data_IF_615900360777
#
_entry.id   IF_615900360777
#
_cell.length_a   1.000
_cell.length_b   1.000
_cell.length_c   1.000
_cell.angle_alpha   90.00
_cell.angle_beta   90.00
_cell.angle_gamma   90.00
#
_symmetry.space_group_name_H-M   'P 1'
#
loop_
_entity.id
_entity.type
_entity.pdbx_description
1 polymer ?
#
# COMPACT_ATOMS: atom_id res chain seq x y z
N UNK A 1 -12.07 9.76 -61.31
CA UNK A 1 -13.11 9.25 -60.13
C UNK A 1 -14.11 9.57 -60.19
N UNK A 2 -15.11 8.62 -59.68
CA UNK A 2 -16.65 8.78 -60.23
C UNK A 2 -17.03 9.10 -58.98
N UNK A 3 -18.52 9.79 -58.47
CA UNK A 3 -18.66 9.86 -57.27
C UNK A 3 -18.86 8.73 -56.19
N UNK A 4 -18.72 7.67 -56.42
CA UNK A 4 -18.89 6.94 -56.05
C UNK A 4 -17.41 6.77 -54.93
N UNK A 5 -16.52 6.49 -55.17
CA UNK A 5 -14.95 6.88 -54.82
C UNK A 5 -14.63 7.85 -54.16
N UNK A 6 -15.18 9.04 -54.09
CA UNK A 6 -15.36 9.76 -53.29
C UNK A 6 -16.20 9.79 -51.73
N UNK A 7 -17.54 9.10 -52.02
CA UNK A 7 -18.27 8.48 -51.19
C UNK A 7 -17.59 7.52 -50.17
N UNK A 8 -17.10 6.46 -51.07
CA UNK A 8 -16.24 5.55 -50.19
C UNK A 8 -15.15 5.79 -49.49
N UNK A 9 -14.18 6.40 -49.91
CA UNK A 9 -12.65 7.27 -49.35
C UNK A 9 -13.67 8.70 -48.26
N UNK A 10 -14.81 9.19 -48.33
CA UNK A 10 -15.42 9.94 -47.17
C UNK A 10 -15.56 8.93 -46.28
N UNK A 11 -16.26 7.65 -46.22
CA UNK A 11 -16.75 7.03 -45.10
C UNK A 11 -15.51 6.09 -44.50
N UNK A 12 -14.87 5.75 -45.42
CA UNK A 12 -12.85 5.14 -44.76
C UNK A 12 -12.45 6.20 -43.68
N UNK A 13 -12.21 7.60 -44.34
CA UNK A 13 -11.74 8.34 -43.11
C UNK A 13 -12.60 8.64 -42.12
N UNK A 14 -13.80 8.48 -41.93
CA UNK A 14 -15.30 9.00 -41.33
C UNK A 14 -14.83 7.65 -39.90
N UNK A 15 -14.97 6.60 -40.63
CA UNK A 15 -14.75 5.31 -40.22
C UNK A 15 -12.85 4.75 -39.44
N UNK A 16 -12.04 5.41 -39.63
CA UNK A 16 -10.91 5.90 -39.27
C UNK A 16 -11.24 6.53 -38.07
N UNK A 17 -11.28 7.77 -38.24
CA UNK A 17 -11.66 8.96 -37.36
C UNK A 17 -12.13 8.13 -36.06
N UNK A 18 -13.34 7.72 -36.19
CA UNK A 18 -14.22 7.17 -35.25
C UNK A 18 -13.63 6.23 -34.20
N UNK A 19 -12.56 5.13 -34.96
CA UNK A 19 -11.61 4.10 -34.35
C UNK A 19 -10.76 5.46 -33.65
N UNK A 20 -9.87 6.09 -34.11
CA UNK A 20 -8.97 6.86 -33.32
C UNK A 20 -10.02 7.72 -31.98
N UNK A 21 -11.01 7.94 -32.54
CA UNK A 21 -11.66 8.50 -31.19
C UNK A 21 -12.12 7.78 -30.20
N UNK A 22 -12.30 6.59 -30.27
CA UNK A 22 -12.92 5.51 -29.61
C UNK A 22 -11.83 4.80 -28.77
N UNK A 23 -10.60 4.93 -29.49
CA UNK A 23 -9.17 4.52 -29.03
C UNK A 23 -8.60 5.27 -28.36
N UNK A 24 -8.73 6.85 -28.17
CA UNK A 24 -8.71 7.75 -27.30
C UNK A 24 -9.69 7.55 -26.10
N UNK A 25 -10.50 7.74 -26.28
CA UNK A 25 -11.19 7.72 -25.01
C UNK A 25 -11.48 6.49 -24.11
N UNK A 26 -11.26 5.03 -24.81
CA UNK A 26 -10.36 3.85 -24.11
C UNK A 26 -9.36 4.25 -23.19
N UNK A 27 -8.09 5.23 -23.89
CA UNK A 27 -6.91 5.04 -22.93
C UNK A 27 -7.28 6.48 -21.96
N UNK A 28 -7.97 7.34 -22.05
CA UNK A 28 -8.41 8.32 -21.14
C UNK A 28 -9.39 7.41 -20.10
N UNK A 29 -10.18 6.65 -20.40
CA UNK A 29 -11.12 5.99 -19.39
C UNK A 29 -10.35 4.84 -18.29
N UNK A 30 -8.73 4.03 -18.74
CA UNK A 30 -8.14 3.65 -18.07
C UNK A 30 -7.62 4.55 -17.32
N UNK A 31 -7.37 5.31 -17.96
CA UNK A 31 -5.88 6.49 -17.12
C UNK A 31 -7.42 6.91 -15.64
N UNK A 32 -8.47 6.86 -15.94
CA UNK A 32 -9.41 7.63 -14.74
C UNK A 32 -9.46 6.23 -13.70
N UNK A 33 -9.92 4.70 -14.34
CA UNK A 33 -10.20 3.71 -13.47
C UNK A 33 -9.00 3.20 -12.93
N UNK A 34 -8.01 3.67 -13.34
CA UNK A 34 -6.27 3.63 -12.40
C UNK A 34 -6.20 4.64 -11.47
N UNK A 35 -6.57 5.83 -11.83
CA UNK A 35 -6.86 6.71 -10.76
C UNK A 35 -7.83 7.03 -9.23
N UNK A 36 -8.48 6.46 -10.30
CA UNK A 36 -9.68 6.11 -8.94
C UNK A 36 -9.66 4.30 -8.11
N UNK A 37 -9.12 3.65 -8.50
CA UNK A 37 -8.75 2.46 -8.15
C UNK A 37 -7.52 2.39 -7.09
N UNK A 38 -6.50 3.47 -7.30
CA UNK A 38 -5.61 3.91 -6.47
C UNK A 38 -6.18 4.73 -5.28
N UNK A 39 -7.07 5.54 -5.57
CA UNK A 39 -7.56 6.37 -4.08
C UNK A 39 -8.39 5.41 -3.30
N UNK A 40 -9.25 4.50 -3.74
CA UNK A 40 -9.81 3.40 -2.90
C UNK A 40 -8.85 2.80 -2.41
N UNK A 41 -7.73 1.99 -2.86
CA UNK A 41 -6.47 1.19 -2.46
C UNK A 41 -5.92 1.97 -1.22
N UNK A 42 -5.78 3.57 -1.72
CA UNK A 42 -5.63 4.61 -0.67
C UNK A 42 -6.27 4.92 0.79
N UNK A 43 -7.37 4.74 0.12
CA UNK A 43 -8.27 4.88 1.27
C UNK A 43 -8.51 3.43 2.54
N UNK A 44 -8.51 2.31 1.67
CA UNK A 44 -8.95 1.06 2.40
C UNK A 44 -7.32 0.99 3.40
N UNK A 45 -6.59 1.03 2.55
CA UNK A 45 -5.22 0.97 3.51
C UNK A 45 -5.28 1.76 4.69
N UNK A 46 -5.05 3.05 4.73
CA UNK A 46 -5.50 4.12 5.53
C UNK A 46 -6.46 3.80 6.28
N UNK A 47 -7.67 3.04 6.13
CA UNK A 47 -8.71 2.97 7.04
C UNK A 47 -8.47 1.80 8.12
N UNK A 48 -7.52 0.67 7.19
CA UNK A 48 -7.04 -0.69 8.08
C UNK A 48 -6.08 -0.07 9.70
N UNK A 49 -5.08 0.92 8.84
CA UNK A 49 -4.42 1.92 9.99
C UNK A 49 -4.87 1.84 11.14
N UNK A 50 -6.42 2.48 10.51
CA UNK A 50 -6.81 3.73 11.77
C UNK A 50 -7.45 2.61 12.38
N UNK A 51 -8.15 1.86 11.59
CA UNK A 51 -8.65 0.83 12.71
C UNK A 51 -7.74 -0.10 14.14
N UNK A 52 -6.57 0.09 13.53
CA UNK A 52 -5.31 -0.82 14.20
C UNK A 52 -4.60 0.18 15.45
N UNK A 53 -4.54 1.21 14.69
CA UNK A 53 -3.69 2.09 15.74
C UNK A 53 -4.73 2.63 16.83
N UNK A 54 -6.13 2.75 16.59
CA UNK A 54 -7.12 3.11 17.31
C UNK A 54 -7.37 2.11 18.96
N UNK A 55 -7.57 1.02 18.07
CA UNK A 55 -6.85 0.11 19.22
C UNK A 55 -5.64 -0.10 19.91
N UNK A 56 -4.71 0.76 19.99
CA UNK A 56 -3.23 0.60 20.62
C UNK A 56 -3.31 1.67 22.07
N UNK A 57 -2.67 1.33 23.01
CA UNK A 57 -3.00 2.00 24.19
C UNK A 57 -2.23 3.33 24.06
N UNK A 58 -2.48 4.30 24.87
CA UNK A 58 -2.42 5.47 24.23
C UNK A 58 -0.39 6.41 24.65
N UNK A 59 -0.04 5.35 25.11
CA UNK A 59 1.24 5.48 25.68
C UNK A 59 2.34 4.25 24.86
N UNK A 60 1.62 3.98 23.72
CA UNK A 60 2.27 2.65 22.80
C UNK A 60 3.90 3.52 21.82
N UNK A 61 4.03 5.05 21.94
CA UNK A 61 4.93 5.23 21.51
C UNK A 61 5.56 5.86 22.45
N UNK A 62 5.70 5.72 23.88
CA UNK A 62 6.23 6.43 24.59
C UNK A 62 7.92 5.61 24.88
N UNK A 63 8.87 5.93 24.94
CA UNK A 63 10.35 5.25 25.13
C UNK A 63 10.20 4.26 26.25
N UNK A 64 9.80 4.66 27.30
CA UNK A 64 9.29 3.49 28.41
C UNK A 64 8.67 2.38 28.35
N UNK A 65 7.66 2.53 27.11
CA UNK A 65 6.94 1.27 26.99
C UNK A 65 7.43 0.17 26.78
N UNK A 66 6.65 -0.56 27.93
CA UNK A 66 7.27 -2.17 27.99
C UNK A 66 6.12 -3.43 28.03
N UNK A 67 6.23 -3.44 26.71
CA UNK A 67 4.97 -4.08 26.31
C UNK A 67 4.26 -5.66 27.02
N UNK A 68 5.59 -6.64 27.76
CA UNK A 68 4.88 -7.80 28.09
C UNK A 68 4.56 -7.50 29.78
N UNK A 69 4.66 -6.23 30.25
CA UNK A 69 4.37 -6.06 31.48
C UNK A 69 2.71 -5.27 31.71
N UNK A 70 2.10 -4.92 30.16
CA UNK A 70 1.37 -3.94 30.04
C UNK A 70 0.06 -4.99 30.10
N UNK A 71 -1.16 -4.42 31.32
CA UNK A 71 -2.15 -4.80 31.33
C UNK A 71 -2.77 -5.66 29.65
N UNK A 72 -3.09 -4.33 29.06
CA UNK A 72 -3.49 -5.10 27.85
C UNK A 72 -2.75 -5.82 26.61
N UNK A 73 -1.50 -6.72 27.00
CA UNK A 73 -0.61 -7.16 26.17
C UNK A 73 -1.05 -7.90 24.87
N UNK A 74 -2.63 -8.69 25.60
CA UNK A 74 -2.45 -9.62 25.07
C UNK A 74 -3.84 -9.05 23.30
N UNK A 75 -4.37 -7.90 23.79
CA UNK A 75 -5.02 -6.94 22.99
C UNK A 75 -3.87 -6.31 22.25
N UNK A 76 -2.83 -5.88 22.71
CA UNK A 76 -2.10 -5.02 22.17
C UNK A 76 -1.13 -5.83 20.91
N UNK A 77 -0.97 -6.90 21.19
CA UNK A 77 -0.25 -8.11 20.43
C UNK A 77 -1.12 -8.51 19.54
N UNK A 78 -2.53 -8.67 19.44
CA UNK A 78 -2.98 -8.78 18.43
C UNK A 78 -3.03 -8.00 17.53
N UNK A 79 -3.16 -6.39 17.87
CA UNK A 79 -2.97 -5.53 16.72
C UNK A 79 -1.82 -5.32 16.25
N UNK A 80 -0.65 -5.36 16.72
CA UNK A 80 0.66 -5.14 16.23
C UNK A 80 0.70 -6.47 15.19
N UNK A 81 0.35 -7.93 15.62
CA UNK A 81 0.50 -8.94 14.54
C UNK A 81 -0.86 -8.12 13.30
N UNK A 82 -1.77 -7.58 12.93
CA UNK A 82 -2.41 -6.67 12.22
C UNK A 82 -1.61 -5.76 11.46
N UNK A 83 -0.42 -5.11 12.11
CA UNK A 83 -0.19 -3.64 11.66
C UNK A 83 1.00 -4.33 10.78
N UNK A 84 1.95 -5.21 11.49
CA UNK A 84 3.06 -6.05 10.78
C UNK A 84 2.01 -6.76 9.28
N UNK A 85 1.31 -7.50 9.44
CA UNK A 85 0.69 -8.23 8.52
C UNK A 85 0.33 -6.92 7.17
N UNK A 86 -0.27 -5.75 7.79
CA UNK A 86 -0.64 -4.78 6.65
C UNK A 86 1.10 -4.17 5.95
N UNK A 87 1.50 -4.24 7.05
CA UNK A 87 3.15 -3.51 6.82
C UNK A 87 3.79 -4.47 5.87
N UNK A 88 3.27 -5.85 5.92
CA UNK A 88 3.45 -7.18 4.78
C UNK A 88 3.07 -6.79 3.39
N UNK A 89 1.58 -6.20 3.44
CA UNK A 89 1.11 -6.60 2.25
C UNK A 89 1.38 -5.51 1.54
N UNK A 90 1.75 -3.87 2.22
CA UNK A 90 1.60 -2.91 1.49
C UNK A 90 3.32 -2.61 0.94
N UNK A 91 4.64 -3.53 1.77
CA UNK A 91 5.57 -3.98 1.01
C UNK A 91 5.51 -4.96 0.00
N UNK A 92 4.34 -6.02 -0.16
CA UNK A 92 4.74 -6.84 -1.42
C UNK A 92 4.10 -5.83 -2.33
N UNK A 93 2.71 -5.55 -2.20
CA UNK A 93 2.34 -4.40 -3.47
C UNK A 93 3.69 -3.40 -3.79
N UNK A 94 4.48 -3.02 -3.30
CA UNK A 94 5.52 -2.21 -3.97
C UNK A 94 6.67 -3.17 -4.82
N UNK A 95 7.09 -4.17 -3.83
CA UNK A 95 7.97 -4.99 -4.64
C UNK A 95 7.15 -5.61 -5.94
N UNK A 96 6.20 -5.58 -6.20
CA UNK A 96 5.36 -6.25 -7.23
C UNK A 96 5.07 -4.68 -8.29
N UNK A 97 5.74 -3.82 -8.14
CA UNK A 97 5.45 -2.44 -9.17
C UNK A 97 3.97 -1.65 -8.85
N UNK A 98 3.11 -2.47 -7.70
CA UNK A 98 1.79 -1.96 -7.84
C UNK A 98 1.31 -1.16 -7.34
N UNK A 99 2.11 -0.35 -6.83
CA UNK A 99 2.22 1.12 -6.01
C UNK A 99 2.81 2.38 -6.99
N UNK A 100 2.40 3.52 -6.60
CA UNK A 100 2.85 4.42 -7.30
C UNK A 100 3.92 4.98 -5.88
N UNK A 101 5.11 5.45 -6.82
CA UNK A 101 6.82 5.87 -5.79
C UNK A 101 6.05 6.58 -4.60
N UNK A 102 5.32 7.61 -5.16
CA UNK A 102 5.02 9.09 -4.13
C UNK A 102 4.39 8.35 -3.17
N UNK A 103 3.60 7.03 -3.02
CA UNK A 103 2.33 6.66 -2.18
C UNK A 103 3.29 5.51 -1.40
N UNK A 104 4.08 4.88 -1.93
CA UNK A 104 5.22 4.16 -1.63
C UNK A 104 5.85 4.33 -0.59
N UNK A 105 6.43 6.22 -0.86
CA UNK A 105 7.21 6.60 0.37
C UNK A 105 6.79 7.53 0.99
N UNK A 106 5.76 7.74 1.04
CA UNK A 106 4.76 8.42 2.30
C UNK A 106 4.88 6.80 3.13
N UNK A 107 4.00 5.43 2.79
CA UNK A 107 3.80 4.58 3.68
C UNK A 107 5.27 4.38 4.10
N UNK A 108 6.13 4.13 3.60
CA UNK A 108 7.36 3.47 4.08
C UNK A 108 7.99 4.50 4.96
N UNK A 109 7.80 5.81 5.00
CA UNK A 109 8.13 6.97 6.05
C UNK A 109 7.10 6.57 7.47
N UNK A 110 5.90 6.54 7.07
CA UNK A 110 4.91 6.09 8.54
C UNK A 110 5.52 4.92 8.91
N UNK A 111 5.91 3.51 8.73
CA UNK A 111 6.13 2.63 8.83
C UNK A 111 7.44 2.57 9.38
N UNK A 112 8.51 3.09 9.42
CA UNK A 112 9.61 3.33 9.35
C UNK A 112 9.73 3.97 11.20
N UNK A 113 8.85 5.08 10.90
CA UNK A 113 8.20 5.77 12.14
C UNK A 113 8.33 4.91 13.04
N UNK A 114 6.99 4.34 12.77
CA UNK A 114 6.70 3.27 14.06
C UNK A 114 7.14 2.04 14.28
N UNK A 115 8.03 1.31 13.30
CA UNK A 115 8.66 0.26 14.08
C UNK A 115 9.95 0.74 14.57
N UNK A 116 10.46 1.63 14.20
CA UNK A 116 11.51 2.56 15.17
C UNK A 116 11.30 2.34 16.94
N UNK A 117 9.70 2.29 17.06
CA UNK A 117 9.50 2.42 18.91
C UNK A 117 9.80 1.38 19.36
N UNK A 118 9.76 1.50 20.87
CA UNK A 118 10.10 0.25 21.51
C UNK A 118 9.10 -0.66 21.38
N UNK A 119 7.80 -0.43 21.67
CA UNK A 119 6.53 -1.29 21.39
C UNK A 119 6.64 -2.25 20.27
N UNK A 120 7.12 -1.44 18.80
CA UNK A 120 7.23 -2.26 17.93
C UNK A 120 8.31 -2.93 17.81
N UNK A 121 9.18 -2.90 18.34
CA UNK A 121 10.37 -3.86 18.07
C UNK A 121 10.39 -4.85 18.92
N UNK A 122 10.03 -4.64 20.40
CA UNK A 122 8.95 -6.04 21.34
C UNK A 122 8.08 -7.21 20.66
N UNK A 123 7.45 -5.89 20.18
CA UNK A 123 6.50 -6.99 19.43
C UNK A 123 6.85 -8.22 18.17
N UNK A 124 7.81 -7.37 17.32
CA UNK A 124 8.12 -7.99 16.14
C UNK A 124 9.44 -9.52 16.82
N UNK A 125 10.08 -9.04 17.98
CA UNK A 125 10.96 -10.07 18.32
C UNK A 125 9.83 -11.30 19.36
N UNK A 126 9.20 -10.97 18.72
CA UNK A 126 7.75 -12.62 19.74
C UNK A 126 7.07 -12.83 18.04
N UNK A 127 6.30 -11.64 17.12
CA UNK A 127 6.11 -12.24 16.21
C UNK A 127 6.47 -12.96 15.22
N UNK A 128 7.92 -12.78 15.14
CA UNK A 128 8.49 -13.45 13.84
C UNK A 128 9.11 -15.20 13.70
N UNK A 129 8.67 -14.92 15.42
CA UNK A 129 8.77 -16.60 15.57
C UNK A 129 7.66 -17.46 15.44
N UNK A 130 6.86 -16.84 15.13
CA UNK A 130 5.17 -17.71 15.12
C UNK A 130 4.85 -17.31 13.63
N UNK A 131 5.18 -16.37 13.13
CA UNK A 131 4.20 -16.05 12.08
C UNK A 131 5.74 -15.77 10.70
N UNK A 132 5.75 -16.56 9.52
CA UNK A 132 6.44 -16.30 8.57
C UNK A 132 6.20 -15.56 7.29
N UNK A 133 6.69 -14.51 7.50
CA UNK A 133 6.97 -13.15 6.76
C UNK A 133 7.24 -13.03 4.94
N UNK A 134 8.69 -14.39 5.36
CA UNK A 134 9.61 -14.92 4.06
C UNK A 134 10.97 -13.90 4.65
N UNK A 135 11.58 -14.19 4.43
CA UNK A 135 13.57 -13.64 4.99
C UNK A 135 13.13 -12.29 4.36
N UNK A 136 13.26 -11.69 2.81
CA UNK A 136 13.20 -10.86 2.01
C UNK A 136 12.38 -9.44 2.78
N UNK A 137 11.39 -9.55 3.81
CA UNK A 137 10.43 -8.86 4.56
C UNK A 137 10.92 -8.60 5.33
N UNK A 138 11.61 -9.73 6.86
CA UNK A 138 11.93 -9.76 7.48
C UNK A 138 13.20 -8.75 7.81
N UNK A 139 14.15 -9.09 6.68
CA UNK A 139 15.56 -8.31 6.70
C UNK A 139 15.42 -6.41 6.28
N UNK A 140 13.75 -6.51 5.61
CA UNK A 140 13.27 -5.45 5.44
C UNK A 140 12.99 -4.51 6.88
N UNK A 141 12.64 -5.11 7.80
CA UNK A 141 11.67 -4.71 8.93
C UNK A 141 13.07 -4.47 10.18
N UNK A 142 13.79 -5.60 9.55
CA UNK A 142 14.83 -5.62 10.53
C UNK A 142 16.26 -4.42 10.24
N UNK A 143 16.08 -3.81 8.82
CA UNK A 143 17.03 -2.91 8.20
C UNK A 143 16.54 -1.16 9.31
N UNK A 144 15.63 -1.42 9.50
CA UNK A 144 14.63 0.29 10.61
C UNK A 144 15.59 -0.22 11.82
N UNK A 145 15.48 -1.20 12.42
CA UNK A 145 15.76 -1.51 13.94
C UNK A 145 17.23 -1.06 14.26
N UNK A 146 18.18 -1.53 13.29
CA UNK A 146 19.61 -0.86 13.18
C UNK A 146 19.99 0.51 12.96
N UNK A 147 19.25 1.08 12.50
CA UNK A 147 19.42 2.94 11.98
C UNK A 147 19.01 3.52 13.17
N UNK A 148 18.30 2.80 14.18
CA UNK A 148 18.09 3.65 15.52
C UNK A 148 18.93 3.53 16.53
N UNK A 149 19.58 2.26 16.59
CA UNK A 149 20.51 2.12 17.20
C UNK A 149 21.94 3.00 17.52
#
# INVERSE_FOLDING_TARGET
MTNSDWISLGSAVATFLGVVVAAVAIWVQIRKLNEQLMLQHFADYTKRYQEIILQFPENINEASFVLASHPDYSRTMRQMRAYFDLCFEEWYLNQRKLLDKEIWNVWKSGMEAALSKPAFKQAWAQIKKDTNFGVAFEQYVESFNEKAA
#
